data_IF_656599246395
#
_entry.id   IF_656599246395
#
_cell.length_a   1.000
_cell.length_b   1.000
_cell.length_c   1.000
_cell.angle_alpha   90.00
_cell.angle_beta   90.00
_cell.angle_gamma   90.00
#
_symmetry.space_group_name_H-M   'P 1'
#
loop_
_entity.id
_entity.type
_entity.pdbx_description
1 polymer ?
#
# COMPACT_ATOMS: atom_id res chain seq x y z
N UNK A 1 1.49 9.02 14.38
CA UNK A 1 2.92 9.01 13.91
C UNK A 1 3.69 7.62 13.76
N UNK A 2 3.66 7.15 12.74
CA UNK A 2 4.35 6.01 12.42
C UNK A 2 5.97 5.77 12.45
N UNK A 3 6.78 5.06 13.62
CA UNK A 3 8.40 5.21 14.07
C UNK A 3 8.88 5.14 12.63
N UNK A 4 9.65 5.74 11.92
CA UNK A 4 11.03 5.38 11.06
C UNK A 4 11.57 4.00 11.54
N UNK A 5 11.84 2.97 10.31
CA UNK A 5 12.34 1.96 10.61
C UNK A 5 14.18 2.49 11.12
N UNK A 6 14.64 1.23 11.88
CA UNK A 6 15.82 1.49 12.22
C UNK A 6 17.02 0.63 12.08
N UNK A 7 17.95 1.01 11.37
CA UNK A 7 19.19 0.81 10.45
C UNK A 7 19.64 -0.25 11.39
N UNK A 8 19.77 -1.59 11.25
CA UNK A 8 20.08 -2.47 11.82
C UNK A 8 21.93 -3.01 11.94
N UNK A 9 22.12 -2.05 10.98
CA UNK A 9 23.81 -1.93 11.13
C UNK A 9 24.41 -1.08 11.53
N UNK A 10 23.76 0.48 11.78
CA UNK A 10 24.44 1.56 13.03
C UNK A 10 23.20 2.22 13.93
N UNK A 11 22.12 1.90 14.02
CA UNK A 11 21.14 2.29 14.58
C UNK A 11 20.30 3.54 13.97
N UNK A 12 20.78 4.48 13.03
CA UNK A 12 20.45 5.77 12.36
C UNK A 12 18.75 5.09 11.54
N UNK A 13 17.55 6.12 11.88
CA UNK A 13 16.76 6.46 11.41
C UNK A 13 16.76 6.96 9.80
N UNK A 14 17.78 7.50 9.39
CA UNK A 14 17.77 8.30 8.52
C UNK A 14 18.46 7.70 7.44
N UNK A 15 17.04 7.77 5.75
CA UNK A 15 17.51 6.66 4.83
C UNK A 15 16.91 7.57 3.55
N UNK A 16 17.58 7.27 2.61
CA UNK A 16 17.80 7.94 0.99
C UNK A 16 16.81 7.05 0.74
N UNK A 17 15.80 6.95 -0.20
CA UNK A 17 14.90 6.28 -1.37
C UNK A 17 15.89 6.59 -2.67
N UNK A 18 16.34 4.94 -2.90
CA UNK A 18 17.58 4.38 -4.11
C UNK A 18 16.37 3.93 -5.66
N UNK A 19 15.56 3.42 -4.85
CA UNK A 19 14.65 3.10 -6.27
C UNK A 19 13.51 1.81 -5.76
N UNK A 20 12.67 1.68 -6.49
CA UNK A 20 11.37 1.08 -6.19
C UNK A 20 12.06 -0.13 -5.03
N UNK A 21 11.52 -0.10 -3.47
CA UNK A 21 11.71 -0.91 -2.78
C UNK A 21 13.44 -0.93 -2.20
N UNK A 22 14.27 -0.16 -2.51
CA UNK A 22 15.54 -0.29 -1.55
C UNK A 22 15.57 1.59 -1.29
N UNK A 23 16.09 0.73 -0.32
CA UNK A 23 16.40 2.19 0.37
C UNK A 23 18.12 1.86 0.79
N UNK A 24 18.60 2.93 0.89
CA UNK A 24 19.80 3.53 1.62
C UNK A 24 20.11 4.18 3.44
N UNK A 25 20.62 3.51 4.08
CA UNK A 25 20.90 4.23 4.97
C UNK A 25 21.57 5.19 4.96
N UNK A 26 21.44 6.70 5.41
CA UNK A 26 21.62 7.97 4.57
C UNK A 26 23.72 7.52 5.51
N UNK A 27 23.60 7.55 6.46
CA UNK A 27 24.98 7.18 7.44
C UNK A 27 25.62 6.55 7.85
N UNK A 28 25.73 5.33 7.09
CA UNK A 28 26.42 4.14 7.02
C UNK A 28 26.23 3.84 5.61
N UNK A 29 25.41 3.62 4.60
CA UNK A 29 25.58 3.69 3.37
C UNK A 29 25.02 2.21 2.82
N UNK A 30 25.06 1.22 4.07
CA UNK A 30 24.14 -0.05 4.19
C UNK A 30 22.81 -0.04 3.26
N UNK A 31 22.11 -0.50 2.45
CA UNK A 31 21.36 -0.83 1.15
C UNK A 31 20.77 -1.97 1.84
N UNK A 32 19.04 -1.74 2.01
CA UNK A 32 17.96 -2.45 2.74
C UNK A 32 17.00 -2.69 1.54
N UNK A 33 16.33 -3.86 1.17
CA UNK A 33 14.96 -3.89 0.62
C UNK A 33 14.41 -4.10 1.78
N UNK A 34 13.36 -2.92 0.90
CA UNK A 34 11.98 -2.32 2.08
C UNK A 34 11.31 -3.54 1.95
N UNK A 35 11.03 -4.71 3.12
CA UNK A 35 10.45 -5.34 3.18
C UNK A 35 8.77 -5.01 3.68
N UNK A 36 8.12 -4.04 3.64
CA UNK A 36 7.37 -3.53 4.15
C UNK A 36 6.51 -2.82 3.91
N UNK A 37 4.84 -2.75 3.68
CA UNK A 37 3.67 -1.58 3.78
C UNK A 37 3.36 -0.71 3.54
N UNK A 38 3.95 -0.59 1.80
CA UNK A 38 3.24 0.42 0.82
C UNK A 38 1.64 -0.93 0.32
N UNK A 39 0.50 0.13 0.55
CA UNK A 39 -0.35 -0.65 -0.23
C UNK A 39 0.05 -1.10 -1.40
N UNK A 40 -0.57 -2.37 -2.29
CA UNK A 40 -0.21 -2.61 -3.35
C UNK A 40 -0.76 -1.67 -3.89
N UNK A 41 -2.34 -1.19 -4.00
CA UNK A 41 -3.27 -0.75 -4.70
C UNK A 41 -3.28 0.88 -4.04
N UNK A 42 -3.13 2.08 -4.66
CA UNK A 42 -3.67 3.11 -3.61
C UNK A 42 -4.43 3.58 -4.90
N UNK A 43 -5.34 4.44 -4.22
CA UNK A 43 -6.32 5.60 -5.38
C UNK A 43 -6.63 6.53 -4.54
N UNK A 44 -5.88 7.34 -5.24
CA UNK A 44 -5.67 9.09 -4.53
C UNK A 44 -6.78 9.87 -4.55
N UNK A 45 -6.61 11.17 -3.62
CA UNK A 45 -7.89 12.18 -4.00
C UNK A 45 -7.81 12.40 -5.07
N UNK A 46 -9.05 12.97 -5.62
CA UNK A 46 -9.75 13.49 -6.66
C UNK A 46 -10.34 12.20 -7.45
N UNK A 47 -9.06 10.91 -7.77
CA UNK A 47 -9.61 10.14 -8.84
C UNK A 47 -11.14 9.51 -8.66
N UNK A 48 -11.45 8.95 -10.14
CA UNK A 48 -12.55 8.32 -10.27
C UNK A 48 -12.36 6.90 -10.93
N UNK A 49 -12.89 6.22 -9.91
CA UNK A 49 -12.08 4.93 -10.43
C UNK A 49 -13.58 3.72 -10.75
N UNK A 50 -13.64 3.17 -12.04
CA UNK A 50 -14.63 2.04 -11.96
C UNK A 50 -14.78 0.88 -11.85
N UNK A 51 -15.10 -0.29 -11.28
CA UNK A 51 -14.61 -1.73 -11.88
C UNK A 51 -15.47 -1.99 -12.47
N UNK A 52 -16.26 -2.41 -13.85
CA UNK A 52 -17.07 -2.67 -14.65
C UNK A 52 -17.95 -3.50 -13.97
N UNK A 53 -18.98 -4.31 -14.78
CA UNK A 53 -19.82 -5.55 -13.95
C UNK A 53 -19.70 -6.99 -14.45
N UNK A 54 -18.60 -6.80 -15.34
CA UNK A 54 -18.37 -7.89 -16.03
C UNK A 54 -16.51 -7.95 -15.17
N UNK A 55 -16.09 -7.57 -14.74
CA UNK A 55 -14.55 -7.16 -13.87
C UNK A 55 -14.63 -8.56 -13.09
N UNK A 56 -13.26 -9.07 -12.78
CA UNK A 56 -12.85 -10.04 -12.03
C UNK A 56 -11.32 -9.19 -11.48
N UNK A 57 -11.37 -8.76 -10.97
CA UNK A 57 -10.21 -8.33 -10.08
C UNK A 57 -9.54 -8.82 -8.82
N UNK A 58 -8.35 -9.11 -8.95
CA UNK A 58 -8.12 -9.72 -7.80
C UNK A 58 -6.29 -8.85 -7.40
N UNK A 59 -6.73 -8.42 -6.17
CA UNK A 59 -5.22 -7.37 -5.46
C UNK A 59 -4.53 -8.31 -4.35
N UNK A 60 -3.67 -8.46 -4.58
CA UNK A 60 -2.33 -9.24 -3.48
C UNK A 60 -1.75 -7.98 -2.76
N UNK A 61 -2.75 -7.87 -1.99
CA UNK A 61 -1.84 -7.29 -0.92
C UNK A 61 -3.33 -6.04 -0.10
N UNK A 62 -2.64 -4.71 0.20
CA UNK A 62 -3.89 -4.02 0.97
C UNK A 62 -4.27 -3.07 -0.20
N UNK A 63 -5.40 -2.39 -0.26
CA UNK A 63 -5.84 -1.57 -1.13
C UNK A 63 -6.07 -0.09 0.03
N UNK A 64 -5.94 0.75 -0.27
CA UNK A 64 -5.33 2.44 0.73
C UNK A 64 -6.55 3.20 -0.95
N UNK A 65 -7.66 3.80 -0.21
CA UNK A 65 -8.61 4.59 -0.97
C UNK A 65 -8.29 5.99 0.30
N UNK A 66 -7.86 6.84 -0.59
CA UNK A 66 -8.08 8.40 0.10
C UNK A 66 -9.34 8.95 0.42
N UNK A 67 -9.41 9.95 0.91
CA UNK A 67 -10.74 10.78 0.78
C UNK A 67 -11.09 11.81 0.00
N UNK A 68 -12.03 11.66 -1.00
CA UNK A 68 -11.90 12.55 -2.13
C UNK A 68 -11.90 11.66 -3.15
N UNK A 69 -11.34 10.63 -3.65
CA UNK A 69 -11.93 9.27 -4.22
C UNK A 69 -13.23 9.32 -4.52
N UNK A 70 -13.67 8.46 -5.61
CA UNK A 70 -14.79 8.05 -5.91
C UNK A 70 -14.55 6.70 -6.47
N UNK A 71 -15.10 5.18 -5.90
CA UNK A 71 -14.50 3.86 -6.42
C UNK A 71 -16.03 3.52 -6.24
N UNK A 72 -16.49 2.94 -7.75
CA UNK A 72 -17.37 2.54 -8.11
C UNK A 72 -16.88 1.33 -7.92
N UNK A 73 -17.56 0.06 -7.16
CA UNK A 73 -17.23 -1.57 -7.71
C UNK A 73 -18.62 -2.33 -8.38
N UNK A 74 -19.00 -2.27 -9.61
CA UNK A 74 -20.03 -2.97 -10.10
C UNK A 74 -20.05 -4.70 -10.72
N UNK A 75 -18.75 -5.09 -10.32
CA UNK A 75 -17.86 -6.54 -10.59
C UNK A 75 -17.27 -6.95 -9.49
N UNK A 76 -16.89 -8.57 -9.43
CA UNK A 76 -16.55 -9.31 -8.21
C UNK A 76 -14.64 -8.10 -8.32
N UNK A 77 -13.90 -8.13 -6.73
CA UNK A 77 -12.73 -7.82 -6.47
C UNK A 77 -12.72 -8.60 -5.52
N UNK A 78 -11.30 -9.30 -5.46
CA UNK A 78 -10.97 -10.25 -4.36
C UNK A 78 -9.62 -9.46 -3.75
N UNK A 79 -9.55 -9.32 -2.49
CA UNK A 79 -8.10 -8.80 -2.33
C UNK A 79 -7.25 -9.95 -1.17
N UNK A 80 -6.45 -10.33 -1.33
CA UNK A 80 -5.40 -10.91 -1.15
C UNK A 80 -4.63 -11.01 0.18
N UNK A 81 -4.45 -11.26 1.06
CA UNK A 81 -3.39 -10.36 2.11
C UNK A 81 -2.46 -11.77 2.25
N UNK A 82 -0.77 -11.72 1.36
CA UNK A 82 -0.17 -12.95 0.80
C UNK A 82 -0.94 -14.49 0.28
N UNK A 83 -1.42 -15.72 0.83
CA UNK A 83 -2.04 -16.48 0.08
C UNK A 83 -3.09 -17.01 0.47
N UNK A 84 -3.86 -16.27 1.38
CA UNK A 84 -5.45 -15.83 1.86
C UNK A 84 -6.10 -15.45 1.73
N UNK A 85 -7.57 -15.17 1.42
CA UNK A 85 -8.62 -14.32 0.74
C UNK A 85 -8.96 -14.32 1.95
N UNK A 86 -9.63 -12.94 1.90
CA UNK A 86 -9.90 -12.08 3.53
C UNK A 86 -11.14 -11.29 2.78
N UNK A 87 -12.32 -11.76 3.65
CA UNK A 87 -13.35 -11.16 3.14
C UNK A 87 -13.19 -9.37 4.05
N UNK A 88 -13.33 -8.43 3.40
CA UNK A 88 -13.28 -6.71 4.08
C UNK A 88 -14.38 -6.57 4.21
N UNK A 89 -14.90 -5.90 5.25
CA UNK A 89 -15.81 -4.86 5.59
C UNK A 89 -15.96 -3.51 5.52
N UNK A 90 -16.31 -2.66 4.19
CA UNK A 90 -16.09 -1.80 3.99
C UNK A 90 -16.71 -0.59 4.94
N UNK A 91 -15.56 0.52 6.05
CA UNK A 91 -16.32 0.75 6.72
C UNK A 91 -16.00 2.43 5.92
N UNK A 92 -17.59 2.98 5.49
CA UNK A 92 -17.81 4.33 5.10
C UNK A 92 -17.10 5.37 6.57
N UNK A 93 -15.90 5.93 6.39
CA UNK A 93 -15.78 6.63 6.69
C UNK A 93 -16.53 8.40 6.65
N UNK A 94 -18.13 8.40 7.25
CA UNK A 94 -18.72 9.30 6.83
C UNK A 94 -18.84 10.26 5.39
N UNK A 95 -19.80 10.95 5.24
CA UNK A 95 -20.20 11.51 3.86
C UNK A 95 -20.49 13.27 4.03
#
# INVERSE_FOLDING_TARGET
MMKPYECTQCGSTDFEDINLKKVRCVYCGSLFHLLKNEPTLSINDGANVVFGKTANVEVRGDIQIEKGARVDILGKVTVLKGKKQQEFSLKLIKG
#
